data_IF_570895152707
#
_entry.id   IF_570895152707
#
_cell.length_a   1.000
_cell.length_b   1.000
_cell.length_c   1.000
_cell.angle_alpha   90.00
_cell.angle_beta   90.00
_cell.angle_gamma   90.00
#
_symmetry.space_group_name_H-M   'P 1'
#
loop_
_entity.id
_entity.type
_entity.pdbx_description
1 polymer ?
#
# COMPACT_ATOMS: atom_id res chain seq x y z
N UNK A 1 -7.32 21.33 -12.75
CA UNK A 1 -5.67 21.57 -12.76
C UNK A 1 -5.13 22.97 -11.77
N UNK A 2 -6.16 23.90 -12.13
CA UNK A 2 -5.98 25.12 -11.51
C UNK A 2 -5.13 25.41 -9.94
N UNK A 3 -5.67 24.22 -8.71
CA UNK A 3 -5.31 24.76 -7.84
C UNK A 3 -4.23 23.25 -7.23
N UNK A 4 -3.36 22.62 -8.34
CA UNK A 4 -2.36 21.65 -8.01
C UNK A 4 -1.40 22.34 -7.77
N UNK A 5 -0.70 21.91 -6.89
CA UNK A 5 0.50 22.28 -6.46
C UNK A 5 1.62 21.30 -6.38
N UNK A 6 3.08 21.27 -6.68
CA UNK A 6 3.62 20.39 -6.79
C UNK A 6 4.52 20.32 -5.42
N UNK A 7 4.06 18.87 -5.09
CA UNK A 7 4.71 18.80 -3.46
C UNK A 7 5.98 17.89 -3.64
N UNK A 8 7.04 18.93 -3.00
CA UNK A 8 8.27 18.06 -2.43
C UNK A 8 8.68 17.12 -1.51
N UNK A 9 7.68 16.56 -0.85
CA UNK A 9 7.46 15.53 0.01
C UNK A 9 7.30 14.54 -1.05
N UNK A 10 6.39 14.48 -1.44
CA UNK A 10 6.47 13.51 -3.16
C UNK A 10 7.43 13.07 -3.90
N UNK A 11 8.23 14.03 -3.91
CA UNK A 11 9.65 13.98 -4.41
C UNK A 11 10.57 13.11 -3.46
N UNK A 12 10.21 13.87 -2.33
CA UNK A 12 11.53 13.30 -1.46
C UNK A 12 11.05 11.58 -1.19
N UNK A 13 10.15 11.72 -1.35
CA UNK A 13 9.59 10.12 -0.85
C UNK A 13 9.87 9.11 -1.91
N UNK A 14 9.28 9.63 -3.48
CA UNK A 14 9.88 8.66 -4.66
C UNK A 14 11.17 8.54 -5.16
N UNK A 15 12.27 9.06 -4.40
CA UNK A 15 13.75 8.88 -4.61
C UNK A 15 14.28 8.33 -2.95
N UNK A 16 13.05 8.19 -2.42
CA UNK A 16 13.80 7.13 -0.86
C UNK A 16 13.62 6.05 -1.25
N UNK A 17 14.94 4.61 -0.53
CA UNK A 17 14.51 3.52 -1.52
C UNK A 17 15.59 2.79 -0.20
N UNK A 18 14.93 3.22 0.95
CA UNK A 18 15.37 2.48 2.36
C UNK A 18 15.18 1.22 2.58
N UNK A 19 14.10 0.73 1.85
CA UNK A 19 13.81 -0.87 2.49
C UNK A 19 14.77 -1.35 1.62
N UNK A 20 15.21 -1.39 0.34
CA UNK A 20 16.55 -1.96 -0.18
C UNK A 20 18.07 -2.36 0.68
N UNK A 21 18.11 -1.56 1.76
CA UNK A 21 18.85 -1.40 2.85
C UNK A 21 18.94 -2.33 3.95
N UNK A 22 17.70 -2.90 3.94
CA UNK A 22 17.17 -3.76 5.19
C UNK A 22 17.73 -5.16 4.79
N UNK A 23 18.23 -5.97 5.69
CA UNK A 23 18.18 -7.45 5.70
C UNK A 23 17.25 -8.16 5.66
N UNK A 24 16.85 -9.02 5.28
CA UNK A 24 15.67 -10.23 4.82
C UNK A 24 14.88 -9.99 6.38
N UNK A 25 15.98 -10.11 7.34
CA UNK A 25 15.07 -10.66 8.43
C UNK A 25 14.73 -9.66 9.70
N UNK A 26 15.34 -7.94 9.07
CA UNK A 26 14.75 -6.97 9.73
C UNK A 26 13.51 -6.22 8.72
N UNK A 27 13.69 -6.62 7.65
CA UNK A 27 12.25 -6.53 6.85
C UNK A 27 10.80 -7.28 6.77
N UNK A 28 11.37 -9.11 6.88
CA UNK A 28 10.01 -9.77 7.53
C UNK A 28 10.26 -9.66 8.74
N UNK A 29 10.26 -9.39 9.64
CA UNK A 29 10.23 -8.40 10.99
C UNK A 29 9.59 -7.72 11.17
N UNK A 30 9.56 -6.53 10.62
CA UNK A 30 8.66 -5.57 10.62
C UNK A 30 7.67 -5.61 9.58
N UNK A 31 7.47 -6.65 8.97
CA UNK A 31 6.42 -6.82 7.72
C UNK A 31 5.31 -7.86 8.44
N UNK A 32 5.41 -8.85 9.35
CA UNK A 32 5.29 -9.72 9.79
C UNK A 32 4.82 -9.18 11.47
N UNK A 33 4.15 -8.14 11.75
CA UNK A 33 4.27 -7.81 13.07
C UNK A 33 2.76 -8.49 13.79
N UNK A 34 2.99 -8.84 14.92
CA UNK A 34 2.50 -9.34 16.10
C UNK A 34 0.53 -8.68 15.84
N UNK A 35 0.47 -7.17 15.33
CA UNK A 35 -0.36 -6.24 15.14
C UNK A 35 -1.09 -7.03 14.23
N UNK A 36 -0.41 -7.54 13.21
CA UNK A 36 -0.93 -7.72 11.59
C UNK A 36 -1.47 -9.13 11.93
N UNK A 37 -0.70 -10.00 12.80
CA UNK A 37 -1.18 -11.39 12.76
C UNK A 37 -2.45 -11.57 13.23
N UNK A 38 -2.53 -10.77 14.54
CA UNK A 38 -3.89 -10.29 15.29
C UNK A 38 -5.07 -9.67 14.45
N UNK A 39 -4.87 -8.39 13.93
CA UNK A 39 -6.08 -8.17 12.94
C UNK A 39 -6.48 -8.64 11.80
N UNK A 40 -5.54 -9.79 11.63
CA UNK A 40 -5.36 -10.40 10.07
C UNK A 40 -6.46 -11.39 10.36
N UNK A 41 -6.06 -12.41 11.42
CA UNK A 41 -7.28 -13.48 12.12
C UNK A 41 -8.87 -12.70 12.27
N UNK A 42 -8.99 -11.22 12.90
CA UNK A 42 -10.15 -10.84 13.65
C UNK A 42 -10.74 -10.43 11.95
N UNK A 43 -10.18 -9.92 11.15
CA UNK A 43 -10.86 -9.53 9.62
C UNK A 43 -11.07 -10.73 8.62
N UNK A 44 -10.67 -11.81 9.22
CA UNK A 44 -10.61 -13.02 8.38
C UNK A 44 -12.06 -13.92 9.20
N UNK A 45 -11.78 -13.64 10.34
CA UNK A 45 -13.62 -14.02 10.81
C UNK A 45 -14.56 -13.51 10.37
N UNK A 46 -14.34 -11.66 10.54
CA UNK A 46 -15.09 -10.86 10.50
C UNK A 46 -15.67 -10.57 9.12
N UNK A 47 -14.91 -10.66 8.35
CA UNK A 47 -15.39 -10.80 6.67
C UNK A 47 -15.92 -12.12 5.73
N UNK A 48 -15.93 -13.27 6.61
CA UNK A 48 -15.66 -14.20 6.08
C UNK A 48 -16.33 -14.75 4.89
N UNK A 49 -17.71 -14.28 4.93
CA UNK A 49 -18.61 -14.65 3.69
C UNK A 49 -18.32 -13.40 2.59
N UNK A 50 -17.30 -12.55 2.87
CA UNK A 50 -16.71 -12.10 1.71
C UNK A 50 -15.67 -12.49 1.07
N UNK A 51 -14.61 -12.80 1.92
CA UNK A 51 -13.78 -13.45 1.41
C UNK A 51 -13.92 -15.04 0.96
N UNK A 52 -15.10 -16.04 1.50
CA UNK A 52 -15.88 -17.00 0.69
C UNK A 52 -16.10 -16.65 -0.40
N UNK A 53 -16.71 -15.38 -0.63
CA UNK A 53 -17.34 -15.19 -2.47
C UNK A 53 -16.04 -14.93 -3.16
N UNK A 54 -15.18 -14.18 -2.44
CA UNK A 54 -14.09 -14.24 -3.35
C UNK A 54 -13.27 -14.57 -3.71
N UNK A 55 -13.10 -15.73 -2.65
CA UNK A 55 -12.23 -17.37 -3.39
C UNK A 55 -13.15 -18.12 -4.31
N UNK A 56 -14.19 -17.86 -4.14
CA UNK A 56 -15.33 -18.67 -5.30
C UNK A 56 -15.08 -18.11 -6.72
N UNK A 57 -14.87 -16.58 -6.57
CA UNK A 57 -15.39 -15.78 -8.07
C UNK A 57 -13.61 -15.46 -8.63
N UNK A 58 -12.76 -15.42 -7.74
CA UNK A 58 -11.63 -15.40 -7.94
C UNK A 58 -10.43 -16.44 -8.01
N UNK A 59 -10.71 -17.75 -7.45
CA UNK A 59 -9.94 -18.35 -6.79
C UNK A 59 -8.83 -18.07 -6.25
N UNK A 60 -8.63 -17.12 -5.46
CA UNK A 60 -7.96 -16.01 -4.17
C UNK A 60 -8.35 -16.78 -2.91
N UNK A 61 -7.25 -17.22 -2.32
CA UNK A 61 -7.15 -17.88 -0.81
C UNK A 61 -7.23 -16.19 0.28
N UNK A 62 -8.36 -16.34 1.26
CA UNK A 62 -8.45 -15.72 2.23
C UNK A 62 -7.57 -15.06 2.48
N UNK A 63 -6.44 -15.66 2.68
CA UNK A 63 -5.42 -15.38 3.87
C UNK A 63 -4.43 -14.77 2.95
N UNK A 64 -4.60 -14.22 1.68
CA UNK A 64 -4.02 -13.84 0.32
C UNK A 64 -4.22 -12.72 0.31
N UNK A 65 -5.13 -12.23 0.25
CA UNK A 65 -6.22 -11.31 0.38
C UNK A 65 -5.90 -10.33 1.67
N UNK A 66 -5.64 -11.08 2.76
CA UNK A 66 -5.88 -10.36 4.06
C UNK A 66 -4.52 -10.31 3.79
N UNK A 67 -3.33 -11.15 3.33
CA UNK A 67 -1.92 -10.34 3.83
C UNK A 67 -2.03 -9.34 2.99
N UNK A 68 -2.18 -9.02 1.80
CA UNK A 68 -2.03 -7.79 1.10
C UNK A 68 -2.78 -6.62 1.61
N UNK A 69 -3.97 -6.58 2.05
CA UNK A 69 -4.16 -5.72 2.85
C UNK A 69 -3.85 -5.00 3.96
N UNK A 70 -3.88 -5.79 4.66
CA UNK A 70 -2.76 -5.85 5.87
C UNK A 70 -1.44 -5.22 5.57
N UNK A 71 -0.49 -5.41 4.42
CA UNK A 71 0.83 -4.87 4.31
C UNK A 71 0.59 -3.40 3.43
N UNK A 72 -0.55 -3.23 2.51
CA UNK A 72 -0.56 -2.15 2.24
C UNK A 72 -1.14 -0.79 2.95
N UNK A 73 -2.05 -1.16 3.90
CA UNK A 73 -2.76 -0.16 4.75
C UNK A 73 -3.16 -0.71 6.56
N UNK A 74 -2.29 -1.63 6.55
CA UNK A 74 -2.58 -1.99 8.01
C UNK A 74 -4.34 -2.33 8.21
N UNK A 75 -4.89 -2.48 7.16
CA UNK A 75 -6.34 -3.30 7.39
C UNK A 75 -6.81 -2.08 6.86
N UNK A 76 -6.79 -0.82 6.59
CA UNK A 76 -7.65 0.43 6.23
C UNK A 76 -6.96 1.63 7.54
N UNK A 77 -6.24 0.87 8.80
CA UNK A 77 -5.69 1.92 9.55
C UNK A 77 -5.05 2.83 9.05
N UNK A 78 -3.63 3.19 8.36
CA UNK A 78 -2.66 3.49 7.33
C UNK A 78 -3.12 3.72 5.76
N UNK A 79 -3.66 4.88 5.44
CA UNK A 79 -3.95 4.92 3.90
C UNK A 79 -3.03 5.79 3.20
N UNK A 80 -2.03 6.67 3.98
CA UNK A 80 -1.70 7.81 3.32
C UNK A 80 -2.13 8.87 3.55
N UNK A 81 -1.37 10.00 3.54
CA UNK A 81 -1.74 11.86 3.92
C UNK A 81 -1.53 12.51 3.30
N UNK A 82 -0.89 11.81 1.30
CA UNK A 82 -0.68 12.70 0.43
C UNK A 82 -2.18 13.26 -0.19
N UNK A 83 -2.49 14.17 -0.75
CA UNK A 83 -3.30 14.26 -1.82
C UNK A 83 -3.05 13.85 -2.87
N UNK A 84 -3.50 13.02 -3.85
CA UNK A 84 -3.60 12.08 -4.50
C UNK A 84 -3.45 12.77 -5.89
N UNK A 85 -4.44 14.10 -6.45
CA UNK A 85 -3.80 14.68 -7.36
C UNK A 85 -3.03 15.43 -7.15
N UNK A 86 -2.33 16.00 -6.19
CA UNK A 86 -1.20 16.78 -6.22
C UNK A 86 0.12 15.74 -6.42
N UNK A 87 0.05 14.62 -5.71
CA UNK A 87 1.12 13.33 -6.37
C UNK A 87 1.07 13.03 -7.33
N UNK A 88 0.28 12.75 -8.07
CA UNK A 88 0.12 12.35 -9.49
C UNK A 88 0.55 13.62 -10.22
N UNK A 89 0.17 14.88 -10.01
CA UNK A 89 0.51 16.15 -11.20
C UNK A 89 2.37 16.20 -10.57
N UNK A 90 2.80 15.87 -9.30
CA UNK A 90 4.16 16.13 -8.97
C UNK A 90 5.05 15.54 -9.96
N UNK A 91 4.44 13.81 -9.65
CA UNK A 91 5.37 12.91 -10.73
C UNK A 91 5.11 12.49 -12.02
N UNK A 92 3.91 13.15 -12.61
CA UNK A 92 3.89 13.74 -13.90
C UNK A 92 4.43 14.42 -14.39
N UNK A 93 5.37 15.47 -13.81
CA UNK A 93 6.24 16.66 -13.89
C UNK A 93 7.70 16.69 -13.59
N UNK A 94 7.62 15.76 -12.94
CA UNK A 94 8.85 14.76 -12.31
C UNK A 94 10.14 14.78 -13.89
N UNK A 95 11.53 14.45 -13.88
CA UNK A 95 12.18 13.87 -14.50
C UNK A 95 12.63 12.40 -14.57
N UNK A 96 11.98 11.47 -13.40
CA UNK A 96 12.65 10.30 -13.33
C UNK A 96 11.60 9.67 -13.81
N UNK A 97 10.27 9.17 -13.95
CA UNK A 97 9.38 8.38 -14.95
C UNK A 97 8.35 9.51 -14.96
N UNK A 98 7.77 10.16 -15.62
CA UNK A 98 6.58 10.66 -16.05
C UNK A 98 5.82 10.09 -16.58
N UNK A 99 6.11 9.67 -17.76
CA UNK A 99 5.63 8.80 -18.48
C UNK A 99 4.58 7.78 -17.88
N UNK A 100 4.96 7.47 -16.68
CA UNK A 100 4.33 6.65 -15.67
C UNK A 100 3.13 7.01 -14.90
N UNK A 101 2.92 8.24 -14.56
CA UNK A 101 2.31 8.75 -13.65
C UNK A 101 1.07 9.97 -14.92
N UNK A 102 1.58 10.18 -16.48
CA UNK A 102 0.52 10.54 -17.29
C UNK A 102 -0.32 9.86 -18.05
N UNK A 103 -0.56 8.78 -17.67
CA UNK A 103 -1.20 8.15 -18.28
C UNK A 103 -3.07 7.67 -17.71
#
# INVERSE_FOLDING_TARGET
LEDTTIDEKVLARDRAQGVFTQTFTEFSNRMISAYRLKQGAANLKKYGEIFARADKQFGVQPAVIAAFWGLETDFGAVQGDFHTLNALVTLSHDCRRPQLFRQ
#
